data_IF_653880020599
#
_entry.id   IF_653880020599
#
_cell.length_a   1.000
_cell.length_b   1.000
_cell.length_c   1.000
_cell.angle_alpha   90.00
_cell.angle_beta   90.00
_cell.angle_gamma   90.00
#
_symmetry.space_group_name_H-M   'P 1'
#
loop_
_entity.id
_entity.type
_entity.pdbx_description
1 polymer ?
#
# COMPACT_ATOMS: atom_id res chain seq x y z
N UNK A 1 -13.10 -6.76 -31.35
CA UNK A 1 -12.59 -7.12 -29.82
C UNK A 1 -12.33 -6.10 -29.32
N UNK A 2 -12.70 -5.70 -28.34
CA UNK A 2 -12.92 -4.24 -28.00
C UNK A 2 -11.59 -4.59 -26.36
N UNK A 3 -10.97 -4.43 -26.42
CA UNK A 3 -9.68 -4.17 -25.18
C UNK A 3 -10.18 -3.60 -23.90
N UNK A 4 -9.85 -4.62 -22.41
CA UNK A 4 -10.40 -3.72 -21.40
C UNK A 4 -9.91 -2.44 -21.59
N UNK A 5 -10.14 -1.48 -20.95
CA UNK A 5 -10.18 0.21 -20.15
C UNK A 5 -8.70 -0.24 -19.06
N UNK A 6 -7.63 0.25 -19.26
CA UNK A 6 -6.80 0.56 -18.32
C UNK A 6 -6.66 1.51 -17.74
N UNK A 7 -6.07 1.67 -16.51
CA UNK A 7 -6.05 3.03 -15.91
C UNK A 7 -4.91 3.36 -16.42
N UNK A 8 -4.65 4.74 -16.24
CA UNK A 8 -3.32 5.83 -16.26
C UNK A 8 -2.32 5.61 -15.81
N UNK A 9 -1.59 4.59 -17.01
CA UNK A 9 -0.45 4.48 -16.53
C UNK A 9 0.16 2.92 -16.54
N UNK A 10 -1.70 2.27 -16.65
CA UNK A 10 -0.88 0.69 -16.81
C UNK A 10 -0.41 0.12 -18.18
N UNK A 11 -0.12 -0.90 -18.15
CA UNK A 11 0.89 -1.14 -19.74
C UNK A 11 -0.14 -2.98 -19.05
N UNK A 12 -0.25 -3.32 -20.54
CA UNK A 12 -0.55 -4.98 -20.84
C UNK A 12 0.82 -5.52 -20.90
N UNK A 13 0.81 -7.08 -20.10
CA UNK A 13 2.46 -7.49 -20.31
C UNK A 13 2.17 -8.99 -21.24
N UNK A 14 0.85 -9.42 -20.88
CA UNK A 14 0.50 -10.90 -21.01
C UNK A 14 -0.98 -10.82 -22.14
N UNK A 15 -0.84 -11.16 -23.58
CA UNK A 15 -2.93 -11.80 -23.19
C UNK A 15 -2.54 -12.98 -24.28
N UNK A 16 -3.67 -13.60 -23.80
CA UNK A 16 -4.22 -14.90 -24.55
C UNK A 16 -5.58 -14.84 -24.83
N UNK A 17 -5.97 -16.14 -25.28
CA UNK A 17 -7.14 -17.10 -25.11
C UNK A 17 -7.42 -17.93 -24.08
N UNK A 18 -7.99 -18.00 -23.25
CA UNK A 18 -8.03 -19.00 -22.41
C UNK A 18 -9.54 -19.47 -21.73
N UNK A 19 -9.87 -20.60 -21.13
CA UNK A 19 -10.59 -21.27 -20.72
C UNK A 19 -10.66 -20.84 -19.05
N UNK A 20 -11.93 -20.58 -18.49
CA UNK A 20 -11.98 -20.83 -17.34
C UNK A 20 -12.96 -22.57 -17.39
N UNK A 21 -11.98 -22.90 -15.94
CA UNK A 21 -12.68 -24.39 -16.14
C UNK A 21 -13.34 -24.74 -14.49
N UNK A 22 -13.80 -25.50 -14.36
CA UNK A 22 -14.34 -26.10 -12.76
C UNK A 22 -14.21 -27.38 -13.10
N UNK A 23 -13.02 -28.35 -12.36
CA UNK A 23 -12.51 -30.12 -12.61
C UNK A 23 -12.51 -30.04 -14.42
N UNK A 24 -13.29 -30.46 -14.82
CA UNK A 24 -13.19 -31.28 -16.48
C UNK A 24 -13.90 -30.35 -17.42
N UNK A 25 -15.06 -29.26 -16.49
CA UNK A 25 -16.04 -28.74 -17.23
C UNK A 25 -15.20 -27.25 -17.66
N UNK A 26 -15.54 -26.73 -18.75
CA UNK A 26 -15.49 -25.41 -19.26
C UNK A 26 -16.25 -24.45 -18.65
N UNK A 27 -15.93 -23.66 -18.35
CA UNK A 27 -17.60 -22.41 -17.93
C UNK A 27 -17.27 -21.44 -18.52
N UNK A 28 -16.24 -20.89 -18.97
CA UNK A 28 -16.18 -19.97 -20.14
C UNK A 28 -15.01 -19.79 -20.97
N UNK A 29 -14.75 -19.56 -22.21
CA UNK A 29 -14.39 -18.75 -22.94
C UNK A 29 -14.06 -17.82 -23.63
N UNK A 30 -12.75 -16.80 -23.29
CA UNK A 30 -12.31 -15.48 -23.53
C UNK A 30 -10.95 -15.01 -23.65
N UNK A 31 -10.54 -13.88 -22.92
CA UNK A 31 -9.24 -13.25 -23.35
C UNK A 31 -8.37 -13.01 -21.63
N UNK A 32 -7.75 -13.36 -21.46
CA UNK A 32 -7.20 -13.23 -20.48
C UNK A 32 -5.85 -11.98 -20.45
N UNK A 33 -6.06 -11.09 -19.76
CA UNK A 33 -4.83 -10.44 -19.98
C UNK A 33 -4.16 -10.34 -18.29
N UNK A 34 -2.69 -9.62 -18.71
CA UNK A 34 -2.04 -9.23 -17.61
C UNK A 34 -1.46 -8.01 -17.56
N UNK A 35 -1.68 -6.73 -17.12
CA UNK A 35 -1.21 -5.70 -16.72
C UNK A 35 0.06 -5.75 -15.66
N UNK A 36 0.78 -4.51 -15.34
CA UNK A 36 1.72 -4.14 -14.52
C UNK A 36 0.50 -3.95 -12.81
N UNK A 37 -0.40 -3.78 -13.39
CA UNK A 37 -1.42 -3.85 -11.73
C UNK A 37 -2.12 -4.82 -11.58
N UNK A 38 -2.77 -5.63 -12.42
CA UNK A 38 -4.25 -6.54 -12.69
C UNK A 38 -3.99 -7.90 -13.38
N UNK A 39 -5.26 -8.74 -13.29
CA UNK A 39 -5.00 -9.62 -14.47
C UNK A 39 -6.81 -9.57 -14.57
N UNK A 40 -7.37 -9.80 -15.66
CA UNK A 40 -8.26 -9.30 -16.06
C UNK A 40 -8.78 -10.80 -17.39
N UNK A 41 -10.33 -11.28 -17.08
CA UNK A 41 -10.53 -11.85 -17.83
C UNK A 41 -12.13 -11.86 -18.34
N UNK A 42 -11.52 -11.20 -19.90
CA UNK A 42 -12.99 -10.97 -20.51
C UNK A 42 -13.52 -12.37 -21.05
N UNK A 43 -15.07 -12.89 -20.57
CA UNK A 43 -15.76 -13.72 -21.47
C UNK A 43 -16.21 -13.37 -23.02
N UNK A 44 -16.17 -14.38 -23.99
CA UNK A 44 -16.08 -14.05 -25.44
C UNK A 44 -17.46 -13.56 -25.04
N UNK A 45 -18.37 -12.87 -25.75
CA UNK A 45 -19.55 -12.34 -26.37
C UNK A 45 -20.23 -13.69 -27.16
N UNK A 46 -21.76 -13.79 -26.96
CA UNK A 46 -22.00 -15.08 -28.29
C UNK A 46 -22.57 -14.30 -28.77
N UNK A 47 -23.14 -14.75 -30.70
CA UNK A 47 -24.00 -13.68 -31.39
C UNK A 47 -25.41 -14.95 -31.88
N UNK A 48 -26.03 -15.41 -31.26
CA UNK A 48 -26.69 -16.37 -32.01
C UNK A 48 -27.99 -15.72 -32.56
N UNK A 49 -28.89 -16.50 -33.37
CA UNK A 49 -29.82 -16.26 -34.50
C UNK A 49 -30.63 -15.33 -33.63
N UNK A 50 -30.81 -15.37 -32.62
CA UNK A 50 -32.01 -15.09 -31.88
C UNK A 50 -31.75 -13.58 -30.30
N UNK A 51 -30.55 -14.17 -30.19
CA UNK A 51 -30.24 -13.38 -28.98
C UNK A 51 -28.67 -13.00 -28.94
N UNK A 52 -28.29 -11.58 -28.65
CA UNK A 52 -26.70 -11.43 -28.67
C UNK A 52 -26.09 -11.41 -27.64
N UNK A 53 -25.05 -12.21 -26.78
CA UNK A 53 -24.44 -11.73 -25.21
C UNK A 53 -23.34 -11.01 -25.48
N UNK A 54 -23.11 -9.75 -24.94
CA UNK A 54 -22.03 -9.26 -25.13
C UNK A 54 -20.63 -9.84 -24.79
N UNK A 55 -19.48 -9.36 -24.88
CA UNK A 55 -18.47 -9.49 -24.47
C UNK A 55 -18.57 -9.38 -22.54
N UNK A 56 -18.16 -10.28 -21.31
CA UNK A 56 -18.37 -9.47 -19.83
C UNK A 56 -17.28 -10.14 -19.21
N UNK A 57 -16.42 -8.83 -18.57
CA UNK A 57 -15.37 -9.29 -17.75
C UNK A 57 -15.94 -9.61 -16.39
N UNK A 58 -15.50 -10.56 -16.10
CA UNK A 58 -15.80 -11.92 -15.12
C UNK A 58 -14.72 -11.75 -13.95
N UNK A 59 -13.68 -11.80 -14.85
CA UNK A 59 -12.34 -11.23 -13.27
C UNK A 59 -11.57 -10.15 -13.98
N UNK A 60 -11.76 -9.19 -12.39
CA UNK A 60 -10.60 -7.62 -12.75
C UNK A 60 -10.43 -8.09 -10.77
N UNK A 61 -9.12 -8.20 -11.85
CA UNK A 61 -8.53 -8.46 -10.09
C UNK A 61 -6.81 -7.40 -9.57
N UNK A 62 -6.39 -7.38 -8.64
CA UNK A 62 -5.39 -5.96 -8.59
C UNK A 62 -4.48 -7.10 -7.92
N UNK A 63 -3.27 -7.60 -8.53
CA UNK A 63 -2.44 -8.19 -8.42
C UNK A 63 -1.31 -7.79 -7.27
N UNK A 64 -1.87 -7.09 -6.21
CA UNK A 64 -1.33 -6.78 -4.43
C UNK A 64 -2.30 -7.96 -3.71
N UNK A 65 -3.70 -8.11 -4.43
CA UNK A 65 -4.97 -8.74 -4.14
C UNK A 65 -4.90 -10.69 -3.93
N UNK A 66 -3.88 -10.86 -5.15
CA UNK A 66 -3.27 -12.38 -5.20
C UNK A 66 -2.80 -12.93 -4.25
N UNK A 67 -2.63 -13.88 -3.56
CA UNK A 67 -2.69 -14.54 -2.50
C UNK A 67 -2.05 -15.74 -2.76
N UNK A 68 -2.12 -16.51 -3.92
CA UNK A 68 -1.35 -17.37 -4.45
C UNK A 68 -1.66 -17.73 -5.88
N UNK A 69 -0.50 -18.28 -6.74
CA UNK A 69 -0.71 -18.64 -8.04
C UNK A 69 0.16 -20.04 -8.04
N UNK A 70 -0.67 -20.80 -8.37
CA UNK A 70 -0.33 -22.50 -8.71
C UNK A 70 -0.71 -23.07 -10.27
N UNK A 71 0.57 -23.72 -10.74
CA UNK A 71 0.39 -24.75 -11.99
C UNK A 71 0.14 -26.08 -11.52
N UNK A 72 -1.21 -26.63 -11.98
CA UNK A 72 -1.12 -27.95 -11.86
C UNK A 72 -0.06 -28.48 -12.69
N UNK A 73 1.15 -28.93 -12.72
CA UNK A 73 2.35 -29.55 -13.58
C UNK A 73 2.51 -30.92 -12.66
N UNK A 74 1.83 -31.98 -13.27
CA UNK A 74 2.43 -33.00 -12.47
C UNK A 74 3.92 -33.66 -12.84
N UNK A 75 4.93 -34.62 -12.08
CA UNK A 75 5.69 -34.49 -11.72
C UNK A 75 6.29 -35.62 -13.23
N UNK A 76 5.17 -36.38 -13.88
CA UNK A 76 5.31 -37.27 -14.96
C UNK A 76 5.34 -36.49 -16.39
N UNK A 77 5.69 -36.53 -17.16
CA UNK A 77 5.92 -35.41 -18.77
C UNK A 77 5.17 -36.40 -19.60
N UNK A 78 3.81 -36.33 -19.31
CA UNK A 78 3.35 -36.78 -20.30
C UNK A 78 1.96 -36.30 -21.10
N UNK A 79 1.36 -36.06 -20.22
CA UNK A 79 -0.64 -35.94 -20.23
C UNK A 79 -0.72 -34.52 -18.89
N UNK A 80 -0.17 -33.29 -18.86
CA UNK A 80 -0.39 -32.48 -17.65
C UNK A 80 -1.76 -31.44 -18.35
N UNK A 81 -2.56 -31.22 -17.81
CA UNK A 81 -3.53 -30.54 -18.07
C UNK A 81 -2.92 -29.12 -18.47
N UNK A 82 -2.77 -28.33 -19.21
CA UNK A 82 -2.05 -26.51 -19.02
C UNK A 82 -2.91 -25.77 -18.51
N UNK A 83 -3.24 -26.38 -16.51
CA UNK A 83 -4.01 -25.51 -16.19
C UNK A 83 -3.22 -24.31 -14.73
N UNK A 84 -3.59 -23.47 -14.94
CA UNK A 84 -3.43 -22.19 -13.59
C UNK A 84 -4.31 -21.60 -13.02
N UNK A 85 -4.27 -22.20 -11.36
CA UNK A 85 -5.03 -21.77 -10.42
C UNK A 85 -4.56 -20.51 -9.35
N UNK A 86 -5.49 -19.52 -9.27
CA UNK A 86 -5.37 -18.23 -9.16
C UNK A 86 -6.16 -17.97 -7.46
N UNK A 87 -5.59 -18.14 -6.71
CA UNK A 87 -6.41 -17.92 -5.48
C UNK A 87 -6.11 -15.71 -5.12
N UNK A 88 -7.14 -15.59 -4.92
CA UNK A 88 -7.16 -13.82 -4.87
C UNK A 88 -8.33 -13.73 -3.16
N UNK A 89 -8.47 -12.41 -2.77
CA UNK A 89 -8.95 -11.62 -1.90
C UNK A 89 -10.31 -11.17 -2.86
N UNK A 90 -11.04 -10.64 -2.79
CA UNK A 90 -12.14 -9.66 -3.12
C UNK A 90 -13.14 -10.12 -2.11
N UNK A 91 -13.51 -8.59 -1.74
CA UNK A 91 -14.68 -8.10 -0.99
C UNK A 91 -14.69 -8.64 0.38
N UNK A 92 -13.57 -9.30 1.04
CA UNK A 92 -12.64 -9.68 1.91
C UNK A 92 -13.48 -11.12 1.87
N UNK A 93 -13.76 -11.74 1.07
CA UNK A 93 -13.97 -13.36 0.49
C UNK A 93 -12.35 -13.74 -0.18
N UNK A 94 -12.28 -14.83 0.39
CA UNK A 94 -10.93 -15.68 -0.56
C UNK A 94 -11.56 -16.71 -1.69
N UNK A 95 -11.34 -16.18 -2.94
CA UNK A 95 -11.86 -16.73 -4.02
C UNK A 95 -10.84 -17.51 -4.72
N UNK A 96 -11.18 -18.60 -5.82
CA UNK A 96 -10.02 -19.04 -6.35
C UNK A 96 -10.79 -19.41 -8.00
N UNK A 97 -9.53 -19.16 -9.20
CA UNK A 97 -10.72 -19.37 -9.94
C UNK A 97 -8.98 -20.32 -11.21
N UNK A 98 -9.62 -21.31 -12.19
CA UNK A 98 -8.97 -22.27 -12.53
C UNK A 98 -8.93 -21.80 -14.15
N UNK A 99 -7.59 -21.62 -14.74
CA UNK A 99 -7.66 -21.00 -16.67
C UNK A 99 -7.01 -22.50 -16.81
N UNK A 100 -7.35 -22.78 -18.04
CA UNK A 100 -6.29 -23.51 -19.13
C UNK A 100 -5.84 -22.98 -19.98
N UNK A 101 -4.46 -22.88 -20.10
CA UNK A 101 -3.82 -21.83 -21.14
C UNK A 101 -3.28 -22.56 -21.95
N UNK A 102 -2.48 -21.93 -22.77
CA UNK A 102 -1.26 -22.04 -24.14
C UNK A 102 -0.05 -22.56 -23.52
N UNK A 103 0.33 -21.78 -22.29
CA UNK A 103 1.41 -21.68 -21.51
C UNK A 103 1.16 -21.13 -20.11
N UNK A 104 1.16 -21.80 -18.96
CA UNK A 104 1.00 -21.75 -17.73
C UNK A 104 2.35 -21.51 -17.34
N UNK A 105 3.13 -21.56 -17.56
CA UNK A 105 4.35 -21.66 -17.14
C UNK A 105 4.74 -19.86 -16.92
N UNK A 106 4.62 -19.21 -18.36
CA UNK A 106 4.80 -18.02 -18.79
C UNK A 106 3.97 -17.21 -18.11
N UNK A 107 2.83 -17.23 -17.67
CA UNK A 107 1.88 -16.79 -16.96
C UNK A 107 1.82 -16.61 -15.24
N UNK A 108 2.79 -17.67 -14.74
CA UNK A 108 2.80 -17.41 -13.39
C UNK A 108 4.45 -17.23 -13.10
N UNK A 109 5.12 -17.05 -14.01
CA UNK A 109 6.34 -16.60 -13.73
C UNK A 109 6.12 -14.67 -14.10
N UNK A 110 5.78 -14.26 -14.86
CA UNK A 110 5.28 -12.89 -15.24
C UNK A 110 4.52 -12.79 -13.69
N UNK A 111 3.21 -13.24 -13.40
CA UNK A 111 2.51 -12.66 -12.50
C UNK A 111 3.04 -12.77 -11.02
N UNK A 112 3.99 -13.58 -10.95
CA UNK A 112 5.07 -13.48 -9.49
C UNK A 112 5.57 -12.07 -9.68
N UNK A 113 6.79 -12.00 -10.80
CA UNK A 113 7.45 -10.85 -10.81
C UNK A 113 6.20 -9.50 -10.53
N UNK A 114 5.75 -9.24 -11.02
CA UNK A 114 4.65 -8.54 -10.87
C UNK A 114 3.85 -8.29 -9.49
N UNK A 115 3.47 -9.37 -8.58
CA UNK A 115 3.13 -9.18 -7.33
C UNK A 115 3.62 -8.43 -6.40
N UNK A 116 5.17 -8.87 -6.52
CA UNK A 116 6.05 -8.11 -5.68
C UNK A 116 6.03 -6.63 -5.66
N UNK A 117 6.04 -5.88 -7.05
CA UNK A 117 6.25 -4.77 -7.65
C UNK A 117 4.79 -3.84 -7.07
N UNK A 118 3.31 -4.83 -7.51
CA UNK A 118 2.24 -4.02 -7.17
C UNK A 118 1.91 -4.20 -5.76
N UNK A 119 2.34 -4.85 -4.90
CA UNK A 119 2.50 -4.66 -3.43
C UNK A 119 3.22 -3.67 -2.82
N UNK A 120 4.72 -3.30 -3.08
CA UNK A 120 5.33 -2.45 -2.19
C UNK A 120 4.76 -0.64 -3.09
N UNK A 121 4.59 -0.93 -4.46
CA UNK A 121 3.16 0.40 -5.38
C UNK A 121 2.18 0.60 -4.21
N UNK A 122 1.46 -0.49 -4.08
CA UNK A 122 0.27 -0.03 -3.11
C UNK A 122 0.52 0.26 -2.16
N UNK A 123 1.86 -0.42 -0.96
CA UNK A 123 2.28 0.24 -0.17
C UNK A 123 2.76 1.51 0.16
N UNK A 124 3.33 1.90 -0.94
CA UNK A 124 4.06 3.46 -1.29
C UNK A 124 3.08 4.78 -1.37
N UNK A 125 1.70 3.83 -2.08
CA UNK A 125 0.69 4.71 -2.46
C UNK A 125 -0.56 4.88 -1.40
N UNK A 126 -0.79 4.14 -0.61
CA UNK A 126 -1.57 3.96 1.09
C UNK A 126 -0.62 4.79 1.76
N UNK A 127 0.73 5.09 1.96
CA UNK A 127 1.49 5.90 2.99
C UNK A 127 1.23 7.38 2.18
N UNK A 128 1.60 7.17 1.01
CA UNK A 128 1.41 8.77 0.28
C UNK A 128 -0.11 9.58 0.76
N UNK A 129 -0.86 8.76 0.53
CA UNK A 129 -2.46 8.81 0.76
C UNK A 129 -2.69 9.35 2.32
N UNK A 130 -1.95 8.90 3.23
CA UNK A 130 -1.93 8.91 4.69
C UNK A 130 -1.50 10.58 5.21
N UNK A 131 -0.01 10.40 4.30
CA UNK A 131 0.69 12.07 4.37
C UNK A 131 -0.23 12.83 4.12
N UNK A 132 -0.84 13.17 2.71
CA UNK A 132 -1.53 14.02 2.39
C UNK A 132 -2.65 13.97 2.85
N UNK A 133 -3.33 13.06 3.42
CA UNK A 133 -4.61 13.38 4.86
C UNK A 133 -4.38 14.40 5.81
N UNK A 134 -3.02 13.69 6.08
CA UNK A 134 -2.77 14.52 7.35
C UNK A 134 -2.34 15.89 7.40
N UNK A 135 -1.76 15.98 5.81
CA UNK A 135 -1.28 17.04 6.22
C UNK A 135 -2.79 18.42 5.90
N UNK A 136 -3.73 18.06 4.96
CA UNK A 136 -5.06 18.16 5.12
C UNK A 136 -5.72 18.82 6.32
N UNK A 137 -5.50 18.00 7.20
CA UNK A 137 -6.17 18.12 8.50
C UNK A 137 -5.67 18.99 9.46
N UNK A 138 -3.78 18.82 9.21
CA UNK A 138 -3.75 19.94 9.76
C UNK A 138 -3.57 21.37 9.36
N UNK A 139 -3.45 21.13 8.18
CA UNK A 139 -4.41 22.65 7.08
C UNK A 139 -5.44 22.95 7.63
N UNK A 140 -6.15 22.76 8.18
CA UNK A 140 -7.75 22.69 8.33
C UNK A 140 -7.80 23.06 9.70
N UNK A 141 -6.96 22.22 10.62
CA UNK A 141 -6.89 23.14 11.83
C UNK A 141 -6.43 24.46 12.20
N UNK A 142 -5.31 24.71 11.36
CA UNK A 142 -4.96 25.78 11.58
C UNK A 142 -6.12 27.00 10.66
N UNK A 143 -6.76 26.54 10.10
CA UNK A 143 -7.67 27.52 9.14
C UNK A 143 -8.98 27.83 10.37
N UNK A 144 -9.35 26.84 11.39
CA UNK A 144 -10.12 26.38 12.35
C UNK A 144 -9.61 26.96 13.36
N UNK A 145 -8.66 27.23 13.75
CA UNK A 145 -8.11 27.34 14.89
C UNK A 145 -8.38 29.14 15.25
N UNK A 146 -9.20 29.96 16.26
CA UNK A 146 -9.54 31.01 16.42
C UNK A 146 -8.36 32.28 15.89
N UNK A 147 -8.39 32.97 15.12
CA UNK A 147 -7.09 33.77 15.26
C UNK A 147 -6.78 34.43 16.33
N UNK A 148 -7.21 33.93 17.34
CA UNK A 148 -6.47 35.19 18.10
C UNK A 148 -5.53 35.72 18.06
N UNK A 149 -5.96 36.94 17.61
CA UNK A 149 -4.73 37.80 17.45
C UNK A 149 -4.41 38.39 18.62
N UNK A 150 -3.15 37.56 18.97
CA UNK A 150 -1.71 37.52 20.09
C UNK A 150 -1.46 39.27 20.07
N UNK A 151 -2.53 40.36 19.30
CA UNK A 151 -1.90 41.60 19.57
C UNK A 151 -3.14 42.12 19.65
N UNK A 152 -4.48 41.37 20.16
CA UNK A 152 -5.68 42.49 21.05
C UNK A 152 -6.14 42.16 21.95
N UNK A 153 -5.45 41.67 23.20
CA UNK A 153 -5.59 41.62 24.17
C UNK A 153 -5.50 42.62 25.13
N UNK A 154 -5.43 43.94 24.67
CA UNK A 154 -4.45 45.13 25.17
C UNK A 154 -5.77 46.40 24.88
N UNK A 155 -7.02 46.36 24.30
CA UNK A 155 -7.93 47.49 24.24
C UNK A 155 -9.32 47.37 24.79
N UNK A 156 -9.34 47.31 26.25
CA UNK A 156 -10.79 47.63 26.39
C UNK A 156 -10.92 49.44 26.93
N UNK A 157 -12.09 49.81 26.52
CA UNK A 157 -11.72 51.21 26.47
C UNK A 157 -12.77 51.32 28.28
N UNK A 158 -12.18 52.71 28.49
CA UNK A 158 -12.43 53.78 29.55
C UNK A 158 -11.56 54.82 29.27
N UNK A 159 -12.14 56.11 29.60
CA UNK A 159 -12.41 57.30 29.33
C UNK A 159 -11.18 57.72 29.28
N UNK A 160 -10.87 59.04 28.65
CA UNK A 160 -9.94 59.69 28.17
C UNK A 160 -9.74 60.80 29.88
N UNK A 161 -8.45 61.10 29.95
CA UNK A 161 -7.88 62.51 29.83
C UNK A 161 -6.42 62.02 30.01
N UNK A 162 -5.43 62.93 29.60
CA UNK A 162 -4.36 62.56 29.50
C UNK A 162 -3.03 63.02 30.21
N UNK A 163 -1.76 62.86 30.40
CA UNK A 163 -0.92 63.08 30.82
C UNK A 163 0.12 62.62 30.50
N UNK A 164 1.12 62.46 29.47
CA UNK A 164 2.66 61.92 28.89
C UNK A 164 3.68 61.74 29.68
N UNK A 165 3.77 60.53 30.56
CA UNK A 165 4.97 60.69 31.62
C UNK A 165 5.73 59.63 30.80
N UNK A 166 6.70 59.20 30.49
CA UNK A 166 7.74 58.63 30.03
C UNK A 166 8.37 57.43 31.20
N UNK A 167 8.53 55.89 30.66
CA UNK A 167 8.98 55.26 31.59
C UNK A 167 10.08 55.63 32.28
N UNK A 168 10.56 55.53 33.32
CA UNK A 168 11.64 55.94 34.07
C UNK A 168 12.30 53.76 34.03
N UNK A 169 13.97 54.21 34.11
CA UNK A 169 14.05 52.85 34.37
C UNK A 169 13.78 52.27 35.62
N UNK A 170 13.32 51.33 36.61
CA UNK A 170 13.64 50.83 37.19
C UNK A 170 13.90 48.94 37.29
N UNK A 171 15.11 48.66 37.44
CA UNK A 171 15.84 47.26 38.09
C UNK A 171 15.01 46.70 39.11
N UNK A 172 14.58 45.98 39.13
CA UNK A 172 14.41 45.02 40.41
C UNK A 172 15.13 43.32 40.40
N UNK A 173 16.00 43.56 41.33
CA UNK A 173 17.21 42.66 41.43
C UNK A 173 16.59 41.32 41.70
N UNK A 174 17.46 40.23 41.07
CA UNK A 174 18.33 39.14 41.77
C UNK A 174 17.18 38.51 42.48
N UNK A 175 16.62 37.48 41.75
CA UNK A 175 16.03 36.29 42.80
C UNK A 175 17.48 35.20 42.29
N UNK A 176 17.98 34.84 43.40
CA UNK A 176 19.20 33.61 43.44
C UNK A 176 18.50 32.19 42.85
N UNK A 177 19.65 32.15 42.00
CA UNK A 177 19.16 30.79 41.46
C UNK A 177 19.36 30.11 42.69
N UNK A 178 18.72 29.28 42.89
CA UNK A 178 18.83 28.05 43.53
C UNK A 178 19.29 26.50 42.42
N UNK A 179 20.55 25.97 43.07
CA UNK A 179 20.65 24.95 42.03
C UNK A 179 19.59 24.05 41.64
N UNK A 180 19.32 23.75 40.18
CA UNK A 180 18.59 22.95 39.72
C UNK A 180 19.75 21.80 39.15
N UNK A 181 20.51 20.94 39.70
CA UNK A 181 21.33 19.72 39.26
C UNK A 181 20.61 19.48 38.15
N UNK A 182 21.75 19.43 37.00
CA UNK A 182 21.41 18.64 35.19
C UNK A 182 21.26 17.26 36.03
N UNK A 183 20.38 17.15 35.26
CA UNK A 183 19.64 15.48 34.94
C UNK A 183 20.79 14.32 34.69
N UNK A 184 20.99 13.91 35.80
CA UNK A 184 22.19 13.00 35.58
C UNK A 184 21.62 11.80 34.64
N UNK A 185 22.87 11.66 33.86
CA UNK A 185 22.54 10.96 32.07
C UNK A 185 22.22 9.46 32.65
N UNK A 186 21.19 8.70 33.09
CA UNK A 186 21.15 7.81 33.37
C UNK A 186 20.74 6.57 32.13
N UNK A 187 22.22 5.47 32.29
CA UNK A 187 21.92 4.30 31.30
C UNK A 187 22.41 4.30 30.50
N UNK A 188 23.26 3.87 29.81
CA UNK A 188 23.84 3.11 28.63
C UNK A 188 23.06 2.46 27.94
N UNK A 189 21.77 2.53 27.28
CA UNK A 189 21.15 1.75 26.62
C UNK A 189 22.52 1.12 25.47
N UNK A 190 23.06 -0.50 25.77
CA UNK A 190 23.34 -0.91 25.03
C UNK A 190 22.76 -0.82 23.56
N UNK A 191 23.36 0.01 22.72
CA UNK A 191 23.08 0.04 21.13
C UNK A 191 23.29 -1.26 20.23
N UNK A 192 22.41 -2.01 20.38
CA UNK A 192 22.19 -3.35 19.25
C UNK A 192 22.26 -2.93 18.09
N UNK A 193 23.41 -3.62 17.22
CA UNK A 193 23.84 -3.40 16.16
C UNK A 193 22.73 -3.56 15.23
N UNK A 194 22.42 -2.44 14.22
CA UNK A 194 21.62 -2.35 13.10
C UNK A 194 21.33 -3.27 12.10
N UNK A 195 22.92 -3.98 12.28
CA UNK A 195 23.13 -5.02 11.38
C UNK A 195 23.47 -6.58 11.86
N UNK A 196 22.62 -7.24 11.69
CA UNK A 196 23.59 -9.06 11.53
C UNK A 196 24.44 -9.30 11.51
N UNK A 197 25.57 -9.36 12.76
CA UNK A 197 26.79 -10.14 12.57
C UNK A 197 27.31 -11.07 12.23
N UNK A 198 26.06 -12.05 11.41
CA UNK A 198 26.35 -12.73 11.10
C UNK A 198 26.39 -12.86 9.45
N UNK A 199 25.02 -12.19 9.07
CA UNK A 199 25.04 -12.19 7.53
C UNK A 199 24.46 -10.93 7.11
N UNK A 200 25.15 -9.63 7.98
CA UNK A 200 24.67 -8.41 7.05
C UNK A 200 22.93 -7.89 6.97
N UNK A 201 22.41 -8.91 7.39
CA UNK A 201 20.93 -8.08 7.29
C UNK A 201 20.62 -7.23 8.41
N UNK A 202 19.22 -6.31 8.07
CA UNK A 202 19.31 -5.10 8.92
C UNK A 202 18.29 -6.06 10.19
N UNK A 203 18.75 -5.34 11.12
CA UNK A 203 17.91 -5.43 12.67
C UNK A 203 16.75 -4.72 13.13
N UNK A 204 15.43 -5.23 13.53
CA UNK A 204 14.69 -4.49 14.11
C UNK A 204 14.93 -3.94 15.25
N UNK A 205 15.12 -2.89 15.96
CA UNK A 205 14.93 -1.89 17.15
C UNK A 205 14.50 -3.18 18.02
N UNK A 206 15.61 -3.65 18.77
CA UNK A 206 14.99 -4.51 19.95
C UNK A 206 15.14 -6.42 19.34
N UNK A 207 15.12 -6.53 18.64
CA UNK A 207 15.47 -7.92 17.97
C UNK A 207 16.45 -9.04 18.78
N UNK A 208 15.62 -9.93 19.57
CA UNK A 208 16.51 -11.04 20.38
C UNK A 208 17.17 -11.87 19.31
N UNK A 209 16.52 -11.94 18.40
CA UNK A 209 17.33 -13.07 17.22
C UNK A 209 17.23 -12.28 15.59
N UNK A 210 18.11 -12.86 14.72
CA UNK A 210 18.29 -12.41 13.64
C UNK A 210 16.84 -12.83 12.76
N UNK A 211 15.64 -12.47 12.18
CA UNK A 211 14.79 -13.35 11.44
C UNK A 211 15.58 -13.87 9.57
N UNK A 212 16.72 -13.47 9.43
CA UNK A 212 16.95 -14.00 8.13
C UNK A 212 17.91 -14.49 8.71
N UNK A 213 18.83 -15.14 9.06
CA UNK A 213 19.36 -16.04 9.75
C UNK A 213 19.56 -17.48 10.78
N UNK A 214 18.80 -16.90 11.74
CA UNK A 214 18.14 -17.23 12.87
C UNK A 214 19.19 -17.10 14.19
N UNK A 215 20.31 -16.19 13.83
CA UNK A 215 21.39 -15.68 15.34
C UNK A 215 20.54 -14.86 16.11
N UNK A 216 21.64 -15.29 17.22
CA UNK A 216 20.77 -14.59 18.58
C UNK A 216 21.71 -13.22 18.59
N UNK A 217 21.45 -12.55 19.13
CA UNK A 217 22.08 -10.88 18.95
C UNK A 217 22.35 -10.79 20.60
#
# INVERSE_FOLDING_TARGET
>A
MRMPIYEVGEHEILREEAEVVDGETVVAQGTLYLTDRRIIYERRGRRGLIRAVPPKIILDVYLYDISNVSIAVPRLKLFTRKEMEIEYRKDGQKNKIVFRLSDPQRWDTEIRKWINDAKIKKEEEMKREEEERHRREVELAKARAPRANIGMAYFGKGPAQGQEQKPQDANVYDAEVRDIEEPKRLGEEKRLPQKCPRCGSDLPAGAKFCPNCGQEL
#
